data_IF_283907837719
#
_entry.id   IF_283907837719
#
_cell.length_a   1.000
_cell.length_b   1.000
_cell.length_c   1.000
_cell.angle_alpha   90.00
_cell.angle_beta   90.00
_cell.angle_gamma   90.00
#
_symmetry.space_group_name_H-M   'P 1'
#
loop_
_entity.id
_entity.type
_entity.pdbx_description
1 polymer ?
#
# COMPACT_ATOMS: atom_id res chain seq x y z
N UNK A 1 63.72 37.23 -3.32
CA UNK A 1 62.79 38.00 -2.99
C UNK A 1 61.61 38.40 -3.55
N UNK A 2 60.32 38.12 -3.74
CA UNK A 2 59.30 37.38 -3.11
C UNK A 2 58.16 36.49 -3.99
N UNK A 3 57.65 35.76 -3.31
CA UNK A 3 57.03 34.20 -4.10
C UNK A 3 55.59 34.99 -3.55
N UNK A 4 54.53 35.51 -4.61
CA UNK A 4 52.97 35.75 -3.88
C UNK A 4 52.20 34.37 -4.33
N UNK A 5 52.23 33.83 -2.77
CA UNK A 5 50.92 32.88 -2.35
C UNK A 5 49.35 33.32 -2.70
N UNK A 6 48.75 32.88 -4.17
CA UNK A 6 47.54 33.22 -3.98
C UNK A 6 47.03 31.80 -3.52
N UNK A 7 46.04 32.14 -2.28
CA UNK A 7 44.96 31.17 -1.60
C UNK A 7 43.85 30.85 -2.51
N UNK A 8 43.77 29.52 -2.89
CA UNK A 8 42.95 29.03 -3.60
C UNK A 8 41.74 28.90 -2.52
N UNK A 9 40.61 29.43 -2.12
CA UNK A 9 38.98 29.42 -1.58
C UNK A 9 38.36 28.28 -2.37
N UNK A 10 38.90 26.92 -1.69
CA UNK A 10 37.78 26.10 -1.87
C UNK A 10 36.14 26.09 -1.64
N UNK A 11 35.58 26.77 -2.60
CA UNK A 11 34.04 26.55 -1.95
C UNK A 11 33.16 24.84 -2.05
N UNK A 12 33.40 24.41 -0.88
CA UNK A 12 32.71 22.86 -0.99
C UNK A 12 31.20 23.28 -1.17
N UNK A 13 30.62 23.10 -2.08
CA UNK A 13 29.56 22.94 -2.64
C UNK A 13 28.94 21.58 -1.92
N UNK A 14 28.02 21.73 -0.86
CA UNK A 14 27.12 20.85 -0.10
C UNK A 14 26.16 20.48 -0.72
N UNK A 15 25.81 19.44 -1.58
CA UNK A 15 24.79 19.29 -2.18
C UNK A 15 24.10 18.71 -1.29
N UNK A 16 22.80 19.50 -0.65
CA UNK A 16 21.75 18.88 -0.14
C UNK A 16 21.12 17.88 -1.59
N UNK A 17 21.01 16.33 -1.12
CA UNK A 17 20.46 15.42 -1.70
C UNK A 17 18.78 15.79 -1.08
N UNK A 18 18.07 16.25 -1.91
CA UNK A 18 16.80 16.46 -1.80
C UNK A 18 16.34 15.00 -1.33
N UNK A 19 15.43 15.10 -0.35
CA UNK A 19 15.24 13.43 -0.22
C UNK A 19 14.12 12.86 -0.63
N UNK A 20 14.51 11.77 -1.21
CA UNK A 20 13.96 11.29 -2.72
C UNK A 20 12.43 10.75 -2.19
N UNK A 21 11.17 10.90 -2.94
CA UNK A 21 9.75 10.11 -3.04
C UNK A 21 10.32 8.30 -2.37
N UNK A 22 9.55 8.89 -0.85
CA UNK A 22 9.56 7.21 -0.50
C UNK A 22 8.41 6.68 -1.55
N UNK A 23 8.98 5.46 -2.29
CA UNK A 23 8.11 4.52 -3.03
C UNK A 23 8.99 3.49 -2.51
N UNK A 24 7.75 2.69 -1.66
CA UNK A 24 8.36 1.08 -1.28
C UNK A 24 7.54 -0.16 -2.03
N UNK A 25 8.10 -1.46 -2.43
CA UNK A 25 7.39 -2.63 -2.98
C UNK A 25 6.96 -3.09 -2.33
N UNK A 26 5.64 -3.77 -2.07
CA UNK A 26 5.04 -4.83 -1.75
C UNK A 26 4.57 -6.05 -2.74
N UNK A 27 6.30 -7.15 -3.16
CA UNK A 27 5.96 -8.46 -3.52
C UNK A 27 5.03 -9.33 -3.13
N UNK A 28 4.04 -9.88 -4.35
CA UNK A 28 3.46 -11.21 -4.45
C UNK A 28 4.51 -12.19 -3.42
N UNK A 29 3.71 -12.22 -2.03
CA UNK A 29 4.48 -13.09 -1.13
C UNK A 29 3.21 -14.12 -0.19
N UNK A 30 2.09 -13.71 -1.04
CA UNK A 30 0.67 -14.22 0.09
C UNK A 30 0.01 -14.79 -0.38
N UNK A 31 -0.05 -15.87 0.10
CA UNK A 31 -1.83 -16.82 -0.02
C UNK A 31 -2.61 -16.80 0.41
N UNK A 32 -2.63 -16.76 1.41
CA UNK A 32 -3.85 -16.88 2.17
C UNK A 32 -4.17 -18.22 2.38
N UNK A 33 -5.51 -18.39 3.22
CA UNK A 33 -5.87 -20.02 3.03
C UNK A 33 -6.96 -20.24 1.87
N UNK A 34 -7.70 -21.08 1.93
CA UNK A 34 -8.68 -21.65 1.08
C UNK A 34 -8.99 -22.20 -0.25
N UNK A 35 -7.63 -22.09 -0.17
CA UNK A 35 -7.22 -23.23 -1.13
C UNK A 35 -6.66 -24.55 -0.94
N UNK A 36 -7.42 -25.70 -1.92
CA UNK A 36 -7.02 -26.81 -1.59
C UNK A 36 -5.55 -27.29 -2.43
N UNK A 37 -5.02 -26.60 -3.21
CA UNK A 37 -3.50 -26.88 -3.96
C UNK A 37 -2.84 -25.25 -3.53
N UNK A 38 -1.39 -25.85 -2.97
CA UNK A 38 -0.69 -24.90 -2.84
C UNK A 38 0.01 -24.10 -3.93
N UNK A 39 -0.75 -23.18 -4.07
CA UNK A 39 -0.50 -22.12 -5.50
C UNK A 39 -0.72 -20.99 -5.16
N UNK A 40 0.44 -20.13 -5.90
CA UNK A 40 0.07 -18.00 -5.95
C UNK A 40 -1.32 -17.98 -6.46
N UNK A 41 -1.64 -18.70 -7.47
CA UNK A 41 -2.86 -18.13 -8.22
C UNK A 41 -3.47 -19.44 -8.55
N UNK A 42 -4.41 -19.19 -8.09
CA UNK A 42 -6.08 -20.24 -8.47
C UNK A 42 -6.39 -19.92 -9.98
N UNK A 43 -6.20 -20.68 -10.99
CA UNK A 43 -6.81 -20.99 -12.18
C UNK A 43 -5.63 -20.31 -13.51
N UNK A 44 -5.93 -19.32 -13.90
CA UNK A 44 -4.94 -19.02 -15.22
C UNK A 44 -4.57 -17.83 -14.83
N UNK A 45 -2.65 -18.20 -14.52
CA UNK A 45 -2.05 -16.52 -14.82
C UNK A 45 -1.94 -15.82 -14.93
N UNK A 46 -2.34 -15.91 -16.36
CA UNK A 46 -2.36 -14.59 -17.40
C UNK A 46 -3.67 -14.23 -16.95
N UNK A 47 -4.35 -14.13 -16.28
CA UNK A 47 -5.92 -13.62 -16.06
C UNK A 47 -5.70 -13.25 -14.80
N UNK A 48 -5.34 -13.78 -14.08
CA UNK A 48 -5.51 -13.57 -12.23
C UNK A 48 -4.36 -13.12 -11.46
N UNK A 49 -2.87 -13.31 -12.39
CA UNK A 49 -1.91 -12.96 -11.26
C UNK A 49 -2.04 -11.49 -11.19
N UNK A 50 -1.35 -10.90 -9.57
CA UNK A 50 -1.15 -10.03 -9.03
C UNK A 50 0.44 -10.13 -8.76
N UNK A 51 1.20 -9.05 -9.24
CA UNK A 51 2.67 -8.97 -9.49
C UNK A 51 2.86 -8.04 -8.24
N UNK A 52 2.89 -7.06 -7.47
CA UNK A 52 3.14 -6.22 -6.88
C UNK A 52 2.28 -5.40 -6.38
N UNK A 53 2.79 -4.59 -5.44
CA UNK A 53 2.10 -3.29 -4.74
C UNK A 53 2.85 -2.51 -4.86
N UNK A 54 2.95 -1.09 -5.35
CA UNK A 54 3.84 0.08 -5.26
C UNK A 54 3.11 1.11 -4.66
N UNK A 55 3.80 1.43 -3.02
CA UNK A 55 3.27 2.31 -1.79
C UNK A 55 3.91 3.38 -2.37
N UNK A 56 3.39 4.84 -2.25
CA UNK A 56 3.96 6.09 -1.88
C UNK A 56 3.29 6.84 -1.11
N UNK A 57 3.82 8.18 -0.67
CA UNK A 57 3.26 9.42 -0.01
C UNK A 57 3.72 10.40 0.27
N UNK A 58 3.02 11.69 0.18
CA UNK A 58 3.42 12.40 0.50
C UNK A 58 2.62 13.11 2.07
N UNK A 59 2.70 14.56 1.93
CA UNK A 59 1.78 15.24 3.06
C UNK A 59 1.01 15.16 3.30
N UNK A 60 -0.12 14.91 2.48
CA UNK A 60 -1.76 14.43 2.55
C UNK A 60 -2.22 13.64 2.20
N UNK A 61 -1.35 12.29 1.07
CA UNK A 61 -1.93 11.68 0.47
C UNK A 61 -0.73 10.36 0.38
N UNK A 62 -1.75 9.37 0.85
CA UNK A 62 -1.23 7.95 0.48
C UNK A 62 -1.41 7.49 -1.40
N UNK A 63 -0.42 6.88 -1.98
CA UNK A 63 -0.83 6.16 -3.30
C UNK A 63 -0.61 5.10 -3.19
N UNK A 64 -1.25 4.06 -3.77
CA UNK A 64 -0.99 2.44 -3.83
C UNK A 64 -1.40 2.62 -5.44
N UNK A 65 -0.58 1.93 -6.02
CA UNK A 65 -0.70 0.85 -7.36
C UNK A 65 -0.61 -0.45 -7.51
N UNK A 66 -1.50 -0.95 -7.48
CA UNK A 66 -1.86 -2.40 -7.93
C UNK A 66 -1.28 -3.10 -9.22
N UNK A 67 -0.37 -3.99 -9.45
CA UNK A 67 -0.31 -4.43 -10.91
C UNK A 67 -0.38 -5.84 -10.73
N UNK A 68 -1.32 -5.56 -11.84
CA UNK A 68 -2.32 -7.20 -12.18
C UNK A 68 -2.14 -7.63 -13.63
N UNK A 69 -2.62 -8.79 -13.94
CA UNK A 69 -3.12 -9.28 -15.23
C UNK A 69 -4.85 -8.93 -15.09
N UNK A 70 -5.47 -9.14 -14.56
CA UNK A 70 -6.42 -9.35 -14.27
C UNK A 70 -7.57 -7.67 -14.68
N UNK A 71 -8.40 -7.79 -15.30
CA UNK A 71 -9.23 -6.78 -15.85
C UNK A 71 -10.86 -7.51 -15.74
N UNK A 72 -12.03 -6.55 -15.75
CA UNK A 72 -13.05 -7.05 -16.57
C UNK A 72 -13.68 -7.37 -17.45
N UNK A 73 -13.95 -8.89 -17.22
CA UNK A 73 -14.23 -9.27 -19.14
C UNK A 73 -12.90 -10.55 -19.16
N UNK A 74 -12.03 -10.46 -18.47
CA UNK A 74 -10.78 -11.40 -18.72
C UNK A 74 -11.27 -12.93 -18.44
N UNK A 75 -12.25 -13.07 -18.03
CA UNK A 75 -13.17 -14.90 -17.81
C UNK A 75 -14.09 -14.46 -18.00
N UNK A 76 -15.29 -15.13 -18.13
CA UNK A 76 -16.21 -15.85 -18.33
C UNK A 76 -17.34 -15.94 -17.34
N UNK A 77 -16.49 -15.62 -16.43
CA UNK A 77 -17.73 -15.86 -14.59
C UNK A 77 -17.69 -14.48 -14.11
N UNK A 78 -17.52 -13.18 -14.88
CA UNK A 78 -18.05 -11.97 -14.53
C UNK A 78 -17.17 -11.56 -13.45
N UNK A 79 -16.22 -11.93 -13.01
CA UNK A 79 -15.26 -11.49 -11.42
C UNK A 79 -15.40 -10.10 -12.20
N UNK A 80 -15.22 -9.12 -10.81
CA UNK A 80 -14.81 -7.72 -10.94
C UNK A 80 -13.60 -7.21 -10.08
N UNK A 81 -13.44 -5.96 -10.10
CA UNK A 81 -12.39 -5.65 -8.67
C UNK A 81 -12.97 -5.76 -7.97
N UNK A 82 -11.37 -5.84 -7.05
CA UNK A 82 -12.19 -6.06 -5.43
C UNK A 82 -11.64 -4.32 -4.41
N UNK A 83 -11.62 -4.29 -3.69
CA UNK A 83 -11.91 -2.95 -2.79
C UNK A 83 -10.14 -3.02 -2.11
N UNK A 84 -9.67 -2.29 -1.91
CA UNK A 84 -8.53 -1.72 -1.46
C UNK A 84 -8.49 -1.37 0.07
N UNK A 85 -8.23 -2.70 1.07
CA UNK A 85 -8.81 -2.62 2.58
C UNK A 85 -7.06 -1.84 3.10
N UNK A 86 -6.98 -1.60 4.13
CA UNK A 86 -6.45 -0.57 4.76
C UNK A 86 -6.43 -0.97 6.37
N UNK A 87 -4.92 -1.36 6.80
CA UNK A 87 -4.88 -1.04 8.47
C UNK A 87 -3.67 -0.38 8.86
N UNK A 88 -4.22 0.43 9.86
CA UNK A 88 -3.84 1.65 10.90
C UNK A 88 -2.38 1.17 11.41
N UNK A 89 -2.98 -0.22 12.31
CA UNK A 89 -2.11 -0.66 13.50
C UNK A 89 -0.85 -1.42 12.67
N UNK A 90 -0.67 -1.88 11.17
CA UNK A 90 0.53 -2.67 11.09
C UNK A 90 -0.21 -3.86 9.88
N UNK A 91 0.79 -4.31 9.59
CA UNK A 91 -0.06 -6.16 8.78
C UNK A 91 0.53 -7.13 9.68
N UNK A 92 -0.57 -7.46 10.39
CA UNK A 92 -0.71 -8.80 11.19
C UNK A 92 -1.52 -9.93 10.46
N UNK A 93 -1.02 -10.65 9.72
CA UNK A 93 -1.29 -12.05 9.01
C UNK A 93 -1.41 -13.19 9.91
N UNK A 94 -2.52 -14.27 9.76
CA UNK A 94 -2.14 -15.64 10.62
C UNK A 94 -0.91 -16.43 9.47
N UNK A 95 -0.56 -16.88 10.47
CA UNK A 95 0.49 -18.15 9.54
C UNK A 95 2.21 -17.34 9.62
N UNK A 96 3.09 -18.07 8.79
CA UNK A 96 4.02 -17.46 8.73
C UNK A 96 4.83 -17.40 6.63
N UNK A 97 5.70 -16.58 6.28
CA UNK A 97 6.07 -16.57 5.46
C UNK A 97 6.94 -17.79 4.50
N UNK A 98 6.97 -18.47 5.73
CA UNK A 98 7.92 -19.81 4.92
C UNK A 98 6.39 -20.78 4.07
N UNK A 99 5.07 -20.46 4.87
CA UNK A 99 4.24 -21.21 3.67
C UNK A 99 3.42 -19.78 3.25
N UNK A 100 3.56 -18.98 2.81
CA UNK A 100 3.30 -17.79 2.13
C UNK A 100 1.63 -17.15 3.17
N UNK A 101 1.68 -17.65 4.46
CA UNK A 101 0.69 -16.86 5.44
C UNK A 101 -0.98 -17.93 5.08
N UNK A 102 -0.17 -19.45 4.39
CA UNK A 102 -1.65 -20.51 3.93
C UNK A 102 -2.93 -20.78 4.86
N UNK A 103 -2.80 -19.94 6.15
CA UNK A 103 -3.71 -19.84 6.97
C UNK A 103 -4.69 -18.94 7.12
N UNK A 104 -4.24 -17.79 6.59
CA UNK A 104 -5.44 -16.55 6.84
C UNK A 104 -6.17 -16.55 5.98
N UNK A 105 -7.21 -16.05 6.87
CA UNK A 105 -8.83 -16.00 6.27
C UNK A 105 -9.16 -15.07 6.78
N UNK A 106 -10.50 -14.23 6.64
CA UNK A 106 -10.94 -13.37 7.13
C UNK A 106 -11.89 -13.76 8.94
N UNK A 107 -11.53 -14.90 9.16
CA UNK A 107 -11.92 -15.62 10.01
C UNK A 107 -10.83 -15.43 11.61
N UNK A 108 -9.46 -15.38 10.83
CA UNK A 108 -8.01 -15.31 11.69
C UNK A 108 -7.22 -14.51 11.16
N UNK A 109 -6.40 -13.17 11.61
CA UNK A 109 -5.54 -12.77 10.92
C UNK A 109 -5.79 -11.23 11.14
N UNK A 110 -5.50 -10.62 10.14
CA UNK A 110 -5.53 -9.26 9.99
C UNK A 110 -6.95 -8.92 10.19
N UNK A 111 -7.45 -7.85 11.35
CA UNK A 111 -8.53 -7.15 10.97
C UNK A 111 -8.47 -5.67 10.09
N UNK A 112 -8.97 -5.16 8.63
CA UNK A 112 -8.64 -3.88 8.16
C UNK A 112 -9.80 -2.91 8.63
N UNK A 113 -9.17 -1.97 8.99
CA UNK A 113 -9.60 -0.78 9.85
C UNK A 113 -10.72 0.30 8.37
N UNK A 114 -9.84 0.21 6.97
CA UNK A 114 -10.73 0.39 6.27
C UNK A 114 -10.72 0.05 4.97
N UNK A 115 -11.47 0.07 4.35
CA UNK A 115 -11.60 -0.27 2.26
C UNK A 115 -11.99 0.83 1.74
N UNK A 116 -11.24 0.93 0.83
CA UNK A 116 -11.51 1.92 -0.20
C UNK A 116 -12.41 0.84 -1.66
N UNK A 117 -13.94 1.69 -1.50
CA UNK A 117 -14.51 0.80 -2.35
C UNK A 117 -13.84 1.25 -4.21
N UNK A 118 -13.50 0.53 -4.95
CA UNK A 118 -13.11 0.39 -6.12
C UNK A 118 -13.95 1.09 -7.02
N UNK A 119 -15.23 0.96 -7.02
CA UNK A 119 -16.15 0.96 -7.95
C UNK A 119 -16.91 2.72 -7.22
N UNK A 120 -16.64 3.29 -6.34
CA UNK A 120 -17.00 4.65 -6.18
C UNK A 120 -15.74 5.31 -5.72
N UNK A 121 -15.30 5.11 -5.29
CA UNK A 121 -13.54 5.81 -5.30
C UNK A 121 -13.80 6.00 -3.53
N UNK A 122 -15.11 5.52 -2.23
CA UNK A 122 -15.40 6.04 -1.38
C UNK A 122 -14.67 5.07 -0.68
N UNK A 123 -14.45 5.99 0.89
CA UNK A 123 -13.52 5.34 1.89
C UNK A 123 -14.62 5.06 2.82
N UNK A 124 -14.85 3.75 3.52
CA UNK A 124 -15.52 3.18 4.39
C UNK A 124 -14.57 3.10 5.78
N UNK A 125 -15.08 2.92 6.91
CA UNK A 125 -14.16 2.24 7.82
C UNK A 125 -14.70 1.27 8.44
N UNK A 126 -14.43 -0.07 9.05
CA UNK A 126 -14.78 -1.28 9.61
C UNK A 126 -14.83 -1.09 11.07
N UNK A 127 -15.44 -1.68 11.59
CA UNK A 127 -15.75 -1.91 13.25
C UNK A 127 -15.35 -3.21 13.17
N UNK A 128 -14.71 -3.52 14.33
CA UNK A 128 -14.32 -4.46 15.01
C UNK A 128 -15.16 -5.31 15.54
N UNK A 129 -16.67 -4.75 15.94
CA UNK A 129 -17.47 -5.94 16.32
C UNK A 129 -18.11 -6.49 15.79
N UNK A 130 -18.43 -5.42 14.56
CA UNK A 130 -19.59 -6.11 13.54
C UNK A 130 -18.35 -6.57 11.67
N UNK A 131 -17.18 -6.84 12.05
CA UNK A 131 -16.26 -7.14 11.26
C UNK A 131 -16.75 -7.78 9.69
N UNK A 132 -16.66 -9.25 10.14
CA UNK A 132 -17.15 -9.72 8.85
C UNK A 132 -18.85 -9.68 8.02
N UNK A 133 -19.44 -9.02 9.15
CA UNK A 133 -21.26 -8.50 8.38
C UNK A 133 -20.82 -7.29 7.24
N UNK A 134 -19.38 -6.44 7.67
CA UNK A 134 -19.38 -5.07 6.82
C UNK A 134 -18.98 -6.12 5.77
N UNK A 135 -18.01 -7.15 5.32
CA UNK A 135 -17.66 -7.32 4.68
C UNK A 135 -18.29 -8.30 3.36
N UNK A 136 -17.66 -8.16 1.87
CA UNK A 136 -17.89 -8.84 0.76
C UNK A 136 -16.87 -9.73 0.52
N UNK A 137 -17.41 -11.21 1.12
CA UNK A 137 -16.60 -12.52 0.79
C UNK A 137 -16.58 -13.62 -0.36
N UNK A 138 -15.27 -13.64 -0.69
CA UNK A 138 -15.37 -14.70 -2.02
C UNK A 138 -16.17 -15.79 -1.68
N UNK A 139 -17.02 -16.45 -2.62
CA UNK A 139 -17.71 -17.49 -2.09
C UNK A 139 -16.97 -18.13 -2.98
N UNK A 140 -18.66 -19.94 -2.66
CA UNK A 140 -17.81 -20.88 -3.34
C UNK A 140 -17.36 -21.38 -5.09
N UNK A 141 -16.35 -21.81 -5.37
CA UNK A 141 -16.30 -22.14 -6.48
C UNK A 141 -14.89 -22.59 -7.26
N UNK A 142 -14.29 -21.71 -8.48
CA UNK A 142 -13.13 -21.79 -9.11
C UNK A 142 -12.60 -20.29 -8.44
N UNK A 143 -12.60 -20.38 -7.47
CA UNK A 143 -12.31 -18.82 -6.42
C UNK A 143 -11.60 -19.81 -4.88
N UNK A 144 -10.92 -18.70 -4.69
CA UNK A 144 -10.21 -18.91 -3.05
C UNK A 144 -11.60 -18.34 -1.85
N UNK A 145 -11.81 -19.38 -1.27
CA UNK A 145 -13.12 -19.19 0.05
C UNK A 145 -12.99 -18.02 0.94
N UNK A 146 -14.02 -17.53 1.67
CA UNK A 146 -13.69 -16.64 2.89
C UNK A 146 -12.44 -15.70 3.16
N UNK A 147 -11.92 -15.31 1.38
CA UNK A 147 -10.91 -14.38 1.32
C UNK A 147 -12.29 -12.73 1.56
N UNK A 148 -11.47 -11.62 1.65
CA UNK A 148 -11.79 -10.27 1.74
C UNK A 148 -11.75 -9.68 0.19
N UNK A 149 -12.33 -9.35 0.08
CA UNK A 149 -12.59 -8.62 -1.64
C UNK A 149 -13.96 -7.59 -1.38
N UNK A 150 -14.49 -7.35 -1.10
CA UNK A 150 -15.11 -6.16 -0.91
C UNK A 150 -15.48 -4.94 0.21
N UNK A 151 -16.07 -4.10 0.45
CA UNK A 151 -16.86 -3.80 1.27
C UNK A 151 -18.45 -3.45 1.17
N UNK A 152 -19.26 -4.15 2.38
CA UNK A 152 -20.31 -3.96 1.79
C UNK A 152 -21.20 -2.49 3.00
N UNK A 153 -21.19 -1.92 1.73
CA UNK A 153 -21.17 -0.25 2.00
C UNK A 153 -22.62 -0.02 2.83
N UNK A 154 -23.56 -0.75 2.53
CA UNK A 154 -24.61 -0.50 3.62
C UNK A 154 -24.59 -1.06 4.93
N UNK A 155 -23.71 -1.50 5.52
CA UNK A 155 -23.24 -2.08 6.48
C UNK A 155 -21.97 -1.49 7.16
N UNK A 156 -21.09 -1.03 6.16
CA UNK A 156 -20.09 -0.02 6.98
C UNK A 156 -20.07 1.19 6.88
N UNK A 157 -19.34 1.76 7.40
CA UNK A 157 -19.50 3.62 7.62
C UNK A 157 -18.50 4.59 6.75
N UNK A 158 -19.26 4.81 6.19
CA UNK A 158 -18.41 5.98 5.32
C UNK A 158 -17.87 7.47 5.83
N UNK A 159 -16.51 7.49 5.49
CA UNK A 159 -15.23 8.11 6.36
C UNK A 159 -15.58 9.23 5.09
N UNK A 160 -15.24 9.25 3.85
CA UNK A 160 -14.78 10.57 2.73
C UNK A 160 -15.29 10.02 1.38
N UNK A 161 -15.97 10.47 0.44
CA UNK A 161 -16.61 9.91 -0.36
C UNK A 161 -15.75 10.98 -1.64
N UNK A 162 -15.16 11.64 -1.31
CA UNK A 162 -14.50 13.34 -2.71
C UNK A 162 -12.86 13.13 -2.38
N UNK A 163 -12.69 12.55 -1.36
CA UNK A 163 -11.01 12.77 -0.78
C UNK A 163 -10.38 11.83 -1.44
N UNK A 164 -10.53 10.74 -1.35
CA UNK A 164 -9.95 9.33 -1.84
C UNK A 164 -10.29 8.97 -3.21
N UNK A 165 -10.13 8.74 -4.06
CA UNK A 165 -10.51 8.06 -4.72
C UNK A 165 -9.51 6.65 -5.78
N UNK A 166 -10.34 6.18 -6.63
CA UNK A 166 -9.46 4.88 -7.86
C UNK A 166 -9.72 5.39 -8.51
N UNK A 167 -8.65 4.47 -9.61
CA UNK A 167 -8.42 4.92 -10.55
C UNK A 167 -8.01 3.24 -11.42
N UNK A 168 -9.11 2.80 -12.32
CA UNK A 168 -8.65 1.42 -12.68
C UNK A 168 -8.39 1.63 -14.69
N UNK A 169 -8.41 3.05 -14.72
CA UNK A 169 -8.20 2.98 -16.28
C UNK A 169 -6.66 2.67 -16.52
N UNK A 170 -5.73 2.18 -16.08
CA UNK A 170 -4.47 1.79 -16.57
C UNK A 170 -4.79 -0.04 -16.41
N UNK A 171 -5.99 -0.77 -15.77
CA UNK A 171 -5.98 -1.66 -16.06
C UNK A 171 -5.90 -2.48 -17.52
N UNK A 172 -5.24 -3.66 -17.77
CA UNK A 172 -4.94 -4.24 -19.15
C UNK A 172 -6.17 -4.66 -19.52
N UNK A 173 -6.29 -4.56 -20.74
CA UNK A 173 -7.61 -5.50 -21.71
C UNK A 173 -6.92 -6.49 -22.55
N UNK A 174 -5.88 -7.00 -22.39
CA UNK A 174 -4.94 -7.98 -22.62
C UNK A 174 -4.54 -8.98 -21.81
N UNK A 175 -5.10 -10.31 -21.90
CA UNK A 175 -5.15 -11.30 -21.57
C UNK A 175 -3.24 -11.57 -21.63
N UNK A 176 -2.55 -11.88 -20.02
CA UNK A 176 -1.34 -11.68 -19.56
C UNK A 176 -0.17 -10.47 -19.99
N UNK A 177 -1.21 -9.57 -20.11
CA UNK A 177 -0.44 -8.08 -20.20
C UNK A 177 -0.85 -7.34 -18.77
N UNK A 178 0.35 -7.01 -18.11
CA UNK A 178 0.10 -6.28 -17.00
C UNK A 178 -0.26 -4.77 -17.02
N UNK A 179 -1.44 -4.95 -15.74
CA UNK A 179 -2.00 -3.43 -16.06
C UNK A 179 -1.69 -2.60 -14.52
N UNK A 180 -2.26 -1.36 -14.38
CA UNK A 180 -1.94 -0.69 -13.06
C UNK A 180 -3.52 -0.42 -12.71
N UNK A 181 -3.96 -0.56 -11.27
CA UNK A 181 -5.00 -0.02 -10.46
C UNK A 181 -4.25 0.90 -9.90
N UNK A 182 -4.90 2.07 -9.63
CA UNK A 182 -4.08 3.33 -8.87
C UNK A 182 -5.19 3.71 -7.60
N UNK A 183 -4.94 3.49 -6.44
CA UNK A 183 -5.92 4.52 -5.61
C UNK A 183 -5.34 5.52 -5.03
N UNK A 184 -5.92 6.64 -4.60
CA UNK A 184 -5.04 7.64 -3.42
C UNK A 184 -5.81 7.75 -2.62
N UNK A 185 -5.41 7.38 -1.52
CA UNK A 185 -6.26 8.01 -0.18
C UNK A 185 -5.42 9.32 0.66
N UNK A 186 -6.65 9.75 1.06
CA UNK A 186 -6.19 11.23 1.93
C UNK A 186 -5.57 10.63 3.45
N UNK A 187 -4.50 10.73 3.81
CA UNK A 187 -4.20 10.31 5.07
C UNK A 187 -4.79 10.97 6.49
N UNK A 188 -5.21 12.35 6.15
CA UNK A 188 -6.13 12.70 7.06
C UNK A 188 -7.36 11.58 7.74
N UNK A 189 -7.73 10.74 6.50
CA UNK A 189 -9.49 10.49 6.37
C UNK A 189 -8.76 9.17 7.52
N UNK A 190 -7.49 8.49 7.06
CA UNK A 190 -6.90 7.18 8.34
C UNK A 190 -6.89 7.75 9.16
N UNK A 191 -7.09 9.18 9.88
CA UNK A 191 -6.71 9.35 10.96
C UNK A 191 -5.03 9.58 11.39
N UNK A 192 -4.35 9.97 9.68
CA UNK A 192 -2.75 9.77 10.22
C UNK A 192 -2.65 11.84 9.68
N UNK A 193 -2.48 12.34 10.53
CA UNK A 193 -2.30 13.89 10.78
C UNK A 193 -1.15 13.72 11.05
N UNK A 194 -0.10 13.25 11.25
CA UNK A 194 1.29 13.81 11.64
C UNK A 194 2.52 12.30 11.32
N UNK A 195 2.81 12.96 10.31
CA UNK A 195 3.95 11.90 9.93
C UNK A 195 5.48 12.22 10.37
N UNK A 196 5.32 12.80 11.16
CA UNK A 196 6.31 12.90 12.32
C UNK A 196 6.28 11.23 12.99
N UNK A 197 5.58 11.13 13.13
CA UNK A 197 5.58 9.81 13.96
C UNK A 197 5.23 8.30 12.82
N UNK A 198 6.33 7.75 13.11
CA UNK A 198 5.62 6.27 12.71
C UNK A 198 4.79 5.52 12.75
N UNK A 199 4.09 5.08 11.48
CA UNK A 199 3.06 4.77 11.39
C UNK A 199 3.31 3.63 10.41
N UNK A 200 2.57 2.45 10.76
CA UNK A 200 2.77 1.17 10.00
C UNK A 200 1.92 1.00 9.57
N UNK A 201 1.72 0.57 8.60
CA UNK A 201 0.21 0.32 7.94
C UNK A 201 0.21 -1.22 7.00
N UNK A 202 -1.23 -1.70 7.10
CA UNK A 202 -1.43 -2.85 6.42
C UNK A 202 -2.09 -2.71 5.30
N UNK A 203 -1.86 -3.25 4.08
CA UNK A 203 -2.02 -3.19 3.05
C UNK A 203 -2.87 -4.44 2.27
N UNK A 204 -4.29 -4.41 1.86
CA UNK A 204 -4.25 -6.10 0.87
C UNK A 204 -5.17 -5.59 -0.19
N UNK A 205 -5.45 -5.89 -1.29
CA UNK A 205 -5.72 -6.34 -2.68
C UNK A 205 -6.37 -7.77 -3.52
N UNK A 206 -7.44 -7.43 -3.99
CA UNK A 206 -7.41 -8.58 -4.67
C UNK A 206 -9.04 -8.19 -5.48
N UNK A 207 -8.96 -9.19 -6.49
CA UNK A 207 -10.38 -9.11 -7.40
C UNK A 207 -11.84 -10.18 -6.58
N UNK A 208 -11.91 -9.83 -6.88
CA UNK A 208 -14.09 -10.37 -6.37
C UNK A 208 -13.94 -12.26 -5.86
N UNK A 209 -13.00 -12.71 -7.22
CA UNK A 209 -12.77 -14.64 -6.72
C UNK A 209 -11.86 -15.31 -5.87
N UNK A 210 -10.95 -13.75 -5.24
CA UNK A 210 -9.73 -14.22 -4.80
C UNK A 210 -8.31 -14.96 -5.33
N UNK A 211 -8.52 -15.22 -6.44
CA UNK A 211 -7.87 -16.09 -7.06
C UNK A 211 -6.05 -15.78 -7.02
N UNK A 212 -6.04 -14.53 -6.75
CA UNK A 212 -4.22 -14.10 -6.31
C UNK A 212 -4.99 -13.13 -5.07
N UNK A 213 -4.14 -13.28 -3.97
CA UNK A 213 -3.90 -12.03 -3.14
C UNK A 213 -3.03 -11.52 -2.94
N UNK A 214 -2.65 -10.03 -2.78
CA UNK A 214 -1.68 -9.77 -2.48
C UNK A 214 -1.66 -8.71 -1.04
N UNK A 215 -0.88 -8.62 -0.22
CA UNK A 215 -0.91 -8.32 0.91
C UNK A 215 1.01 -7.89 1.71
N UNK A 216 0.88 -6.74 2.29
CA UNK A 216 1.89 -6.65 2.63
C UNK A 216 1.95 -5.46 4.21
N UNK A 217 2.70 -5.05 4.75
CA UNK A 217 3.34 -3.99 5.80
C UNK A 217 4.06 -3.27 4.91
N UNK A 218 3.56 -1.66 4.90
CA UNK A 218 4.23 -0.38 4.73
C UNK A 218 4.38 0.23 5.90
N UNK A 219 5.66 0.79 6.40
CA UNK A 219 5.83 1.53 7.34
C UNK A 219 6.35 3.10 6.35
N UNK A 220 5.07 4.21 6.76
CA UNK A 220 5.51 5.30 6.79
C UNK A 220 6.95 6.16 7.63
N UNK A 221 8.14 6.59 6.79
CA UNK A 221 9.03 6.77 7.50
C UNK A 221 9.21 8.32 8.39
N UNK A 222 9.33 8.52 8.92
CA UNK A 222 9.44 10.09 9.41
C UNK A 222 10.26 11.03 8.94
N UNK A 223 9.30 12.20 8.06
CA UNK A 223 10.00 13.22 7.42
C UNK A 223 11.67 13.40 8.04
N UNK A 224 11.87 13.42 6.27
CA UNK A 224 14.22 14.09 6.95
C UNK A 224 14.11 15.06 7.34
N UNK A 225 13.32 15.71 7.55
CA UNK A 225 13.39 17.05 8.11
C UNK A 225 14.05 16.90 9.78
N UNK A 226 13.96 16.11 10.45
CA UNK A 226 15.07 15.51 11.36
C UNK A 226 16.40 15.99 11.06
N UNK A 227 16.75 15.21 9.93
CA UNK A 227 17.88 14.69 9.51
C UNK A 227 18.33 15.93 8.82
N UNK A 228 17.66 16.95 8.45
CA UNK A 228 17.67 18.25 8.12
C UNK A 228 17.93 19.27 9.18
N UNK A 229 17.57 19.32 10.14
CA UNK A 229 17.78 19.86 11.52
C UNK A 229 19.05 19.70 11.92
N UNK A 230 19.19 18.17 12.41
CA UNK A 230 20.54 17.95 12.71
C UNK A 230 21.40 18.07 12.27
N UNK A 231 21.62 18.14 10.63
CA UNK A 231 22.14 18.82 9.78
C UNK A 231 22.63 20.29 9.82
N UNK A 232 21.40 21.05 9.92
CA UNK A 232 21.39 22.31 10.42
C UNK A 232 22.10 23.12 11.87
N UNK A 233 21.74 22.38 12.64
CA UNK A 233 22.77 22.79 14.21
C UNK A 233 24.03 22.37 14.10
N UNK A 234 24.23 20.79 13.05
CA UNK A 234 26.00 20.90 13.13
C UNK A 234 26.81 21.99 12.42
N UNK A 235 25.55 22.42 11.36
CA UNK A 235 26.01 23.63 10.39
C UNK A 235 26.55 24.86 11.10
N UNK A 236 25.27 24.97 11.83
CA UNK A 236 25.58 25.96 13.00
C UNK A 236 26.57 26.16 14.12
N UNK A 237 26.77 25.08 14.47
CA UNK A 237 28.01 24.81 15.58
C UNK A 237 29.29 24.78 14.81
N UNK A 238 29.53 24.52 13.77
CA UNK A 238 30.61 24.38 12.86
C UNK A 238 30.89 25.94 12.35
N UNK A 239 30.14 26.36 11.92
CA UNK A 239 29.64 28.38 12.05
C UNK A 239 30.13 28.89 13.18
N UNK A 240 30.07 28.60 14.36
CA UNK A 240 30.40 29.56 15.58
C UNK A 240 32.10 29.38 15.94
N UNK A 241 32.76 28.09 15.46
CA UNK A 241 34.14 27.98 15.90
C UNK A 241 34.74 29.03 14.75
N UNK A 242 34.70 29.02 13.91
CA UNK A 242 35.00 30.37 12.98
C UNK A 242 35.40 31.55 13.49
N UNK A 243 34.34 31.83 14.38
CA UNK A 243 34.47 33.30 14.96
C UNK A 243 35.37 33.39 16.06
N UNK A 244 36.06 32.66 16.45
CA UNK A 244 36.64 32.59 18.12
C UNK A 244 38.16 32.14 17.67
#
# INVERSE_FOLDING_TARGET
MSSFTKSTLAALAIGVAAASANAATINDGYNGAGLSYNGDVFGNAKIYQVDRMEVSYDADNLYVNVYTNFFEGADSLGHKFGDLFISTNGWNPNGTAANRYGTDDVSNGEHWEYALDSATGDLYSLSEVDYASQLVLSGPGSVRVNQEVGVKTDAASLVAGETSSADLSGASTTIGSLGVLSFTITLADLGITDLSKSTALGLRWTMTCANDVIEGGFNVPEPGTLAMLGLGLVGLGLSRRKKA
#
